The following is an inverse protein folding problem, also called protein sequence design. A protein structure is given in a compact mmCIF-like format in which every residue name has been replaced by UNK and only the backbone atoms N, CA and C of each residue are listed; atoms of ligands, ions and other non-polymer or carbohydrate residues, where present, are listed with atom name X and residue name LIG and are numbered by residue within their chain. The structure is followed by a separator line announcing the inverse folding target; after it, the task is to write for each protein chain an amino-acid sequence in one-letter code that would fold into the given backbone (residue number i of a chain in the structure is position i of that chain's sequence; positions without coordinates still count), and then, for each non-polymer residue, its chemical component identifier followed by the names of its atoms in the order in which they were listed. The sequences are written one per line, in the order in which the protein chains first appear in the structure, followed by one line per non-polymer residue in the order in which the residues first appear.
data_IF_597447807272
#
_entry.id   IF_597447807272
#
_cell.length_a   1.000
_cell.length_b   1.000
_cell.length_c   1.000
_cell.angle_alpha   90.00
_cell.angle_beta   90.00
_cell.angle_gamma   90.00
#
_symmetry.space_group_name_H-M   'P 1'
#
loop_
_entity.id
_entity.type
_entity.pdbx_description
1 polymer ?
#
# COMPACT_ATOMS: atom_id res chain seq x y z
N UNK A 1 5.68 -46.24 25.24
CA UNK A 1 4.26 -45.18 24.51
C UNK A 1 4.43 -43.50 24.95
N UNK A 2 5.07 -43.35 25.92
CA UNK A 2 4.49 -42.31 26.92
C UNK A 2 6.11 -41.05 26.24
N UNK A 3 6.76 -40.96 25.67
CA UNK A 3 8.26 -40.22 25.14
C UNK A 3 7.53 -40.06 24.30
N UNK A 4 7.30 -40.10 23.32
CA UNK A 4 7.20 -40.31 21.64
C UNK A 4 5.80 -38.61 21.30
N UNK A 5 5.27 -39.00 22.46
CA UNK A 5 3.91 -37.91 22.70
C UNK A 5 4.13 -37.08 23.52
N UNK A 6 5.37 -36.98 24.32
CA UNK A 6 6.16 -35.77 24.96
C UNK A 6 6.52 -35.00 23.60
N UNK A 7 7.70 -35.46 23.00
CA UNK A 7 8.40 -34.82 22.04
C UNK A 7 7.75 -34.16 20.88
N UNK A 8 6.76 -35.02 20.70
CA UNK A 8 5.73 -34.45 19.67
C UNK A 8 4.43 -32.92 19.85
N UNK A 9 4.48 -32.98 20.98
CA UNK A 9 3.82 -31.68 22.00
C UNK A 9 4.85 -30.63 22.22
N UNK A 10 5.82 -30.93 22.53
CA UNK A 10 7.34 -30.00 22.30
C UNK A 10 7.49 -29.25 21.19
N UNK A 11 7.12 -29.79 19.89
CA UNK A 11 7.59 -29.13 18.81
C UNK A 11 6.45 -28.45 18.11
N UNK A 12 5.25 -29.27 18.76
CA UNK A 12 3.84 -28.18 18.03
C UNK A 12 3.67 -26.79 18.93
N UNK A 13 3.99 -26.92 19.53
CA UNK A 13 4.43 -25.69 20.88
C UNK A 13 5.66 -25.03 20.38
N UNK A 14 6.55 -24.95 19.61
CA UNK A 14 7.39 -24.55 19.10
C UNK A 14 7.34 -23.34 17.97
N UNK A 15 6.81 -24.07 16.88
CA UNK A 15 6.05 -23.18 15.48
C UNK A 15 5.24 -22.67 16.14
N UNK A 16 4.00 -22.28 16.95
CA UNK A 16 2.78 -21.50 17.13
C UNK A 16 3.75 -20.39 17.98
N UNK A 17 5.18 -20.51 18.67
CA UNK A 17 5.91 -19.26 19.21
C UNK A 17 5.55 -18.14 18.07
N UNK A 18 6.81 -18.99 16.86
CA UNK A 18 6.64 -17.60 16.26
C UNK A 18 5.28 -16.83 15.01
N UNK A 19 4.68 -17.35 15.23
CA UNK A 19 3.43 -16.91 14.33
C UNK A 19 2.98 -15.47 15.68
N UNK A 20 3.24 -15.53 16.88
CA UNK A 20 3.26 -14.96 17.70
C UNK A 20 4.08 -13.52 18.19
N UNK A 21 4.92 -13.45 17.22
CA UNK A 21 5.83 -11.96 16.76
C UNK A 21 5.05 -11.17 16.06
N UNK A 22 4.04 -11.13 15.94
CA UNK A 22 3.11 -10.22 15.45
C UNK A 22 3.50 -9.06 15.61
N UNK A 23 4.36 -8.41 15.05
CA UNK A 23 5.50 -7.23 15.22
C UNK A 23 4.02 -6.17 15.95
N UNK A 24 4.68 -5.92 16.95
CA UNK A 24 3.69 -5.04 18.00
C UNK A 24 4.43 -3.75 17.50
N UNK A 25 3.42 -2.76 16.51
CA UNK A 25 3.19 -1.85 15.79
C UNK A 25 3.73 -1.06 17.13
N UNK A 26 4.85 -0.32 16.83
CA UNK A 26 4.88 0.79 18.05
C UNK A 26 3.63 1.23 18.31
N UNK A 27 3.68 1.55 19.45
CA UNK A 27 2.20 2.22 19.97
C UNK A 27 2.46 3.74 19.87
N UNK A 28 1.46 4.08 19.57
CA UNK A 28 1.33 5.91 19.20
C UNK A 28 2.21 6.64 20.41
N UNK A 29 1.87 6.79 21.21
CA UNK A 29 3.62 7.13 22.22
C UNK A 29 4.22 7.33 22.47
N UNK A 30 5.01 5.95 21.77
CA UNK A 30 6.54 6.09 21.73
C UNK A 30 6.73 6.53 20.43
N UNK A 31 6.15 6.54 19.42
CA UNK A 31 5.83 7.45 18.36
C UNK A 31 5.86 8.93 18.54
N UNK A 32 4.84 9.46 19.28
CA UNK A 32 4.96 11.07 19.57
C UNK A 32 6.28 11.35 20.19
N UNK A 33 6.49 10.28 21.69
CA UNK A 33 7.78 10.76 22.28
C UNK A 33 8.73 10.96 21.39
N UNK A 34 9.01 10.23 20.50
CA UNK A 34 10.56 10.29 19.46
C UNK A 34 10.33 11.41 18.55
N UNK A 35 9.07 12.27 18.64
CA UNK A 35 8.99 13.35 17.74
C UNK A 35 8.95 14.22 18.36
N UNK A 36 8.57 14.30 19.69
CA UNK A 36 8.16 15.41 20.72
C UNK A 36 10.10 15.39 21.15
N UNK A 37 11.00 14.59 21.17
CA UNK A 37 12.27 14.80 21.38
C UNK A 37 13.40 15.30 20.49
N UNK A 38 12.54 15.19 18.96
CA UNK A 38 13.25 15.62 18.08
C UNK A 38 13.04 17.20 18.04
N UNK A 39 12.24 17.48 18.12
CA UNK A 39 11.61 19.01 18.19
C UNK A 39 11.99 19.75 19.19
N UNK A 40 11.78 19.26 20.43
CA UNK A 40 12.98 19.79 21.67
C UNK A 40 14.25 19.97 21.59
N UNK A 41 15.06 19.53 20.86
CA UNK A 41 16.02 19.11 20.34
C UNK A 41 16.86 19.61 19.33
N UNK A 42 15.82 20.06 18.26
CA UNK A 42 16.28 21.65 17.65
C UNK A 42 15.73 22.44 18.48
N UNK A 43 14.35 22.53 19.61
CA UNK A 43 14.49 23.84 20.41
C UNK A 43 15.87 24.38 21.21
N UNK A 44 16.46 23.27 21.26
CA UNK A 44 17.58 23.33 22.39
C UNK A 44 19.04 24.11 21.34
N UNK A 45 19.34 23.52 19.99
CA UNK A 45 20.32 23.88 19.42
C UNK A 45 19.54 25.14 18.92
N UNK A 46 18.83 25.40 18.33
CA UNK A 46 18.41 27.07 18.20
C UNK A 46 18.50 28.14 19.29
N UNK A 47 18.27 27.44 20.67
CA UNK A 47 18.58 28.04 21.92
C UNK A 47 20.34 28.72 22.00
N UNK A 48 20.72 27.40 22.28
CA UNK A 48 22.41 27.39 22.08
C UNK A 48 23.03 28.65 20.73
N UNK A 49 22.80 28.11 19.74
CA UNK A 49 22.67 29.16 18.62
C UNK A 49 22.58 30.58 18.97
N UNK A 50 21.46 30.90 19.44
CA UNK A 50 21.42 32.61 19.50
C UNK A 50 22.35 33.24 21.14
N UNK A 51 22.67 31.93 21.75
CA UNK A 51 23.48 32.24 22.80
C UNK A 51 25.13 32.68 22.41
N UNK A 52 25.21 31.90 21.33
CA UNK A 52 26.62 31.90 20.69
C UNK A 52 26.92 32.98 19.58
N UNK A 53 25.87 33.17 18.98
CA UNK A 53 25.95 34.21 18.26
C UNK A 53 25.22 35.76 17.86
N UNK A 54 25.90 36.91 18.81
CA UNK A 54 25.58 37.89 19.08
C UNK A 54 25.59 38.82 18.02
N UNK A 55 25.93 38.61 17.02
CA UNK A 55 26.26 39.36 15.65
C UNK A 55 25.14 39.23 15.01
N UNK A 56 24.22 38.14 15.03
CA UNK A 56 22.94 38.08 14.13
C UNK A 56 21.94 38.79 14.57
N UNK A 57 21.30 39.51 13.95
CA UNK A 57 19.72 40.40 13.94
C UNK A 57 18.93 39.42 14.20
N UNK A 58 17.93 40.04 15.60
CA UNK A 58 17.08 39.31 16.32
C UNK A 58 15.89 38.72 15.22
N UNK A 59 15.82 39.37 14.10
CA UNK A 59 15.11 39.32 12.92
C UNK A 59 15.12 37.87 12.32
N UNK A 60 16.42 37.41 12.41
CA UNK A 60 17.17 36.32 11.27
C UNK A 60 17.09 35.50 11.98
N UNK A 61 17.17 35.54 13.66
CA UNK A 61 16.82 34.74 14.93
C UNK A 61 15.85 34.27 14.35
N UNK A 62 14.90 34.96 15.07
CA UNK A 62 13.58 34.92 14.48
C UNK A 62 12.61 33.86 13.70
N UNK A 63 13.24 34.43 12.23
CA UNK A 63 12.87 33.64 11.06
C UNK A 63 13.41 32.08 11.26
N UNK A 64 14.91 32.10 11.19
CA UNK A 64 15.39 30.91 11.51
C UNK A 64 14.60 29.80 12.40
N UNK A 65 14.13 30.49 13.70
CA UNK A 65 13.29 29.60 14.65
C UNK A 65 12.10 29.28 14.03
N UNK A 66 11.20 30.25 13.34
CA UNK A 66 9.95 30.09 12.92
C UNK A 66 10.42 28.48 11.88
N UNK A 67 11.18 28.85 10.39
CA UNK A 67 11.29 27.93 9.82
C UNK A 67 11.91 26.50 10.36
N UNK A 68 12.90 26.05 11.25
CA UNK A 68 13.12 25.30 11.53
C UNK A 68 12.22 24.35 12.59
N UNK A 69 11.79 25.13 13.23
CA UNK A 69 10.39 24.20 14.27
C UNK A 69 9.18 24.03 13.39
N UNK A 70 8.79 24.76 12.03
CA UNK A 70 8.13 24.32 11.09
C UNK A 70 8.67 23.44 10.41
N UNK A 71 9.72 23.08 10.03
CA UNK A 71 10.26 21.90 9.16
C UNK A 71 10.10 20.70 9.75
N UNK A 72 11.08 21.18 11.26
CA UNK A 72 11.23 19.97 11.72
C UNK A 72 9.59 19.15 12.41
N UNK A 73 8.97 20.28 12.81
CA UNK A 73 7.06 19.44 13.52
C UNK A 73 7.06 18.68 11.99
N UNK A 74 6.68 19.78 11.06
CA UNK A 74 6.12 18.80 9.40
C UNK A 74 6.88 17.43 9.46
N UNK A 75 7.61 17.69 8.94
CA UNK A 75 8.85 16.51 8.22
C UNK A 75 8.56 15.13 9.39
N UNK A 76 8.83 15.29 10.66
CA UNK A 76 8.98 14.33 11.54
C UNK A 76 7.29 13.59 11.55
N UNK A 77 6.31 14.50 12.13
CA UNK A 77 4.86 13.94 11.93
C UNK A 77 4.50 13.32 10.69
N UNK A 78 5.17 13.74 9.83
CA UNK A 78 4.73 12.96 8.08
C UNK A 78 5.69 11.84 8.36
N UNK A 79 6.82 11.67 8.84
CA UNK A 79 7.61 10.74 8.70
C UNK A 79 7.55 9.46 9.28
N UNK A 80 6.42 9.80 10.85
CA UNK A 80 6.79 8.84 11.47
C UNK A 80 5.41 8.63 11.51
N UNK A 81 4.61 9.39 11.63
CA UNK A 81 2.82 8.97 11.08
C UNK A 81 2.03 8.69 9.26
N UNK A 82 3.23 8.35 8.83
CA UNK A 82 2.81 7.92 7.44
C UNK A 82 1.86 6.82 6.97
N UNK A 83 1.45 6.04 8.14
CA UNK A 83 0.25 4.93 8.26
C UNK A 83 -0.91 5.46 8.80
N UNK A 84 -0.88 6.77 9.17
CA UNK A 84 -2.07 6.98 9.86
C UNK A 84 -2.98 8.40 8.69
N UNK A 85 -3.86 8.12 9.38
CA UNK A 85 -4.90 8.90 8.67
C UNK A 85 -4.47 10.45 8.42
N UNK A 86 -4.60 11.48 7.75
CA UNK A 86 -4.28 13.00 7.16
C UNK A 86 -4.99 13.15 9.02
N UNK A 87 -6.02 13.68 9.31
CA UNK A 87 -6.35 14.02 10.24
C UNK A 87 -5.61 13.76 11.78
N UNK A 88 -4.99 12.63 11.78
CA UNK A 88 -4.41 12.55 13.11
C UNK A 88 -2.80 13.76 12.83
N UNK A 89 -2.16 13.28 11.53
CA UNK A 89 -1.35 13.83 11.70
C UNK A 89 -1.34 15.15 11.72
N UNK A 90 -2.38 15.75 11.09
CA UNK A 90 -2.61 17.56 11.34
C UNK A 90 -2.76 17.82 12.43
N UNK A 91 -3.71 17.24 13.62
CA UNK A 91 -3.53 17.32 14.90
C UNK A 91 -2.26 17.02 15.70
N UNK A 92 -1.54 15.90 15.21
CA UNK A 92 -0.22 15.89 15.98
C UNK A 92 0.63 17.23 15.68
N UNK A 93 0.71 17.78 14.44
CA UNK A 93 1.34 18.65 14.18
C UNK A 93 1.08 20.19 14.61
N UNK A 94 -0.35 20.00 14.44
CA UNK A 94 -0.72 21.69 15.67
C UNK A 94 -0.73 21.40 17.05
N UNK A 95 -0.22 20.34 17.40
CA UNK A 95 0.07 20.06 18.96
C UNK A 95 1.47 20.36 19.28
N UNK A 96 2.17 19.79 18.42
CA UNK A 96 3.79 19.91 18.52
C UNK A 96 4.29 21.16 18.38
N UNK A 97 3.72 22.25 17.36
CA UNK A 97 4.43 23.26 17.09
C UNK A 97 4.32 24.32 17.96
N UNK A 98 2.69 24.75 18.85
CA UNK A 98 3.36 25.10 20.20
C UNK A 98 3.69 24.83 21.54
N UNK A 99 4.27 23.45 21.62
CA UNK A 99 4.81 22.52 21.87
C UNK A 99 6.44 23.14 21.85
N UNK A 100 6.82 22.84 20.28
CA UNK A 100 7.92 23.18 20.65
C UNK A 100 8.70 24.77 20.35
N UNK A 101 7.56 26.10 20.24
CA UNK A 101 7.76 26.76 20.33
C UNK A 101 7.56 27.70 21.58
N UNK A 102 6.92 26.71 22.72
CA UNK A 102 6.47 27.03 24.09
C UNK A 102 8.45 26.59 24.73
N UNK A 103 8.93 25.24 24.43
CA UNK A 103 10.09 25.35 24.77
C UNK A 103 11.07 26.07 24.44
N UNK A 104 11.13 26.63 23.09
CA UNK A 104 12.05 27.57 22.88
C UNK A 104 12.00 28.50 23.71
N UNK A 105 10.94 28.91 24.03
CA UNK A 105 10.46 30.19 24.54
C UNK A 105 11.13 30.14 26.27
N UNK A 106 10.95 28.72 26.68
CA UNK A 106 11.58 28.14 27.53
C UNK A 106 13.23 28.59 28.11
N UNK A 107 13.77 28.07 27.19
CA UNK A 107 15.43 27.85 27.01
C UNK A 107 16.03 29.06 26.51
N UNK A 108 15.01 29.83 25.70
CA UNK A 108 15.69 31.20 25.40
C UNK A 108 15.23 32.81 25.99
N UNK A 109 14.92 32.35 27.65
CA UNK A 109 14.37 33.37 28.66
C UNK A 109 13.58 34.03 27.92
N UNK A 110 12.54 33.58 26.88
CA UNK A 110 10.63 34.54 26.31
C UNK A 110 11.31 35.37 25.29
N UNK A 111 12.76 35.60 24.79
CA UNK A 111 12.97 36.37 23.77
C UNK A 111 12.95 35.57 22.43
N UNK A 112 12.81 34.33 22.47
CA UNK A 112 12.39 33.80 21.02
C UNK A 112 10.84 32.62 21.38
N UNK A 113 10.20 32.45 20.77
CA UNK A 113 9.11 31.62 20.60
C UNK A 113 7.81 32.09 21.47
N UNK A 114 6.55 31.20 21.88
CA UNK A 114 5.50 31.71 22.73
C UNK A 114 5.74 31.76 24.22
N UNK A 115 5.32 33.28 24.81
CA UNK A 115 5.39 33.44 26.20
C UNK A 115 4.86 32.66 27.00
N UNK A 116 5.07 33.14 28.17
CA UNK A 116 4.57 32.09 29.47
C UNK A 116 2.65 32.50 29.02
N UNK A 117 1.99 31.19 29.05
CA UNK A 117 0.64 31.69 28.92
C UNK A 117 -0.58 32.80 29.47
N UNK A 118 0.05 33.41 30.47
CA UNK A 118 -0.35 34.54 30.96
C UNK A 118 -0.90 35.74 30.63
N UNK A 119 -0.50 36.53 29.64
CA UNK A 119 -0.46 37.60 28.88
C UNK A 119 -1.84 36.93 27.90
N UNK A 120 -1.90 35.99 27.55
CA UNK A 120 -2.42 35.25 26.56
C UNK A 120 -4.24 35.76 27.52
N UNK A 121 -4.28 35.32 28.86
CA UNK A 121 -5.64 35.49 29.36
C UNK A 121 -5.67 37.06 29.72
N UNK A 122 -4.70 37.83 30.13
CA UNK A 122 -4.57 39.44 30.12
C UNK A 122 -4.68 40.25 28.91
N UNK A 123 -5.47 39.60 27.49
CA UNK A 123 -6.08 40.45 26.66
C UNK A 123 -4.71 41.25 25.63
N UNK A 124 -3.65 41.35 26.20
CA UNK A 124 -2.57 42.00 25.87
C UNK A 124 -2.04 40.72 24.92
N UNK A 125 -2.42 40.05 23.69
CA UNK A 125 -1.56 39.36 22.85
C UNK A 125 -0.65 40.12 21.81
N UNK A 126 0.64 39.24 22.46
CA UNK A 126 1.57 40.51 21.02
C UNK A 126 1.89 39.70 19.59
N UNK A 127 1.32 40.37 18.94
CA UNK A 127 1.80 40.13 17.67
C UNK A 127 2.84 39.34 17.10
N UNK A 128 4.23 39.32 17.84
CA UNK A 128 5.16 39.02 17.48
C UNK A 128 5.14 37.74 17.79
N UNK A 129 4.49 36.87 18.99
CA UNK A 129 4.14 35.87 19.57
C UNK A 129 3.06 34.97 18.32
N UNK A 130 2.05 35.56 18.04
CA UNK A 130 1.01 35.41 16.92
C UNK A 130 2.07 34.75 15.94
N UNK A 131 2.99 35.89 14.99
CA UNK A 131 3.14 35.47 14.04
C UNK A 131 4.69 34.73 13.83
N UNK A 132 4.86 34.12 15.12
CA UNK A 132 5.88 33.18 15.42
C UNK A 132 5.21 31.94 14.80
N UNK A 133 3.75 31.65 16.08
CA UNK A 133 3.45 30.91 15.94
C UNK A 133 2.52 30.43 14.44
N UNK A 134 2.10 31.40 13.59
CA UNK A 134 1.27 31.32 12.44
C UNK A 134 2.33 30.94 11.47
N UNK A 135 3.19 31.78 11.57
CA UNK A 135 4.64 31.44 10.30
C UNK A 135 4.97 29.51 10.84
N UNK A 136 5.08 29.44 11.61
CA UNK A 136 5.69 27.68 12.33
C UNK A 136 4.64 26.85 11.57
N UNK A 137 3.39 27.25 12.38
CA UNK A 137 1.86 26.62 11.37
C UNK A 137 1.71 26.57 9.86
N UNK A 138 2.60 27.82 9.64
CA UNK A 138 1.97 27.04 7.71
C UNK A 138 3.31 27.01 7.51
N UNK A 139 4.45 27.41 7.78
CA UNK A 139 6.18 25.93 7.47
C UNK A 139 5.37 24.84 7.25
N UNK A 140 4.95 23.94 8.91
CA UNK A 140 4.42 22.97 9.27
C UNK A 140 3.40 22.30 7.80
N UNK A 141 2.97 23.23 7.99
CA UNK A 141 1.66 22.56 7.02
C UNK A 141 2.17 22.26 5.44
N UNK A 142 2.46 22.84 4.92
CA UNK A 142 3.66 23.16 3.27
C UNK A 142 4.32 21.71 4.05
N UNK A 143 5.00 21.84 4.65
CA UNK A 143 5.61 20.06 5.27
C UNK A 143 4.71 18.67 4.76
N UNK A 144 3.58 19.03 5.71
CA UNK A 144 2.82 17.97 5.52
C UNK A 144 2.19 18.04 4.65
N UNK A 145 2.30 18.77 3.30
CA UNK A 145 1.63 19.09 2.29
C UNK A 145 2.35 18.50 0.97
N UNK A 146 3.72 18.79 0.60
CA UNK A 146 4.57 18.58 -0.29
C UNK A 146 4.90 18.02 -0.66
N UNK A 147 4.44 16.22 0.24
CA UNK A 147 4.48 15.25 -0.65
C UNK A 147 3.70 14.34 -0.69
N UNK A 148 2.34 14.40 0.02
CA UNK A 148 1.05 14.24 -0.66
C UNK A 148 0.69 13.56 -2.10
N UNK A 149 2.28 12.39 -2.47
CA UNK A 149 1.61 11.47 -3.46
C UNK A 149 0.52 10.52 -3.29
N UNK A 150 -0.69 10.55 -4.14
CA UNK A 150 -1.61 9.60 -3.96
C UNK A 150 -1.19 7.99 -3.47
N UNK A 151 -1.21 7.35 -2.74
CA UNK A 151 -0.82 6.38 -2.82
C UNK A 151 -1.54 5.49 -4.50
N UNK A 152 -0.50 4.97 -5.24
CA UNK A 152 -0.95 4.57 -6.39
C UNK A 152 -2.40 3.47 -5.41
N UNK A 153 -3.26 3.80 -5.92
CA UNK A 153 -4.55 2.56 -5.59
C UNK A 153 -3.70 1.31 -6.02
N UNK A 154 -3.25 0.23 -5.75
CA UNK A 154 -3.04 -0.96 -6.27
C UNK A 154 -4.25 -1.27 -6.70
N UNK A 155 -4.50 -1.02 -7.93
CA UNK A 155 -5.69 -1.75 -8.62
C UNK A 155 -4.94 -3.22 -8.75
N UNK A 156 -6.03 -3.74 -7.54
CA UNK A 156 -5.63 -5.01 -7.08
C UNK A 156 -5.77 -6.23 -8.94
N UNK A 157 -4.66 -6.56 -9.10
CA UNK A 157 -4.45 -6.91 -10.38
C UNK A 157 -6.02 -7.49 -11.02
N UNK A 158 -6.13 -7.53 -12.16
CA UNK A 158 -7.41 -8.01 -12.74
C UNK A 158 -7.50 -9.17 -12.02
N UNK A 159 -8.39 -9.69 -11.82
CA UNK A 159 -8.47 -11.03 -11.02
C UNK A 159 -8.82 -11.69 -11.92
N UNK A 160 -7.91 -12.67 -12.76
CA UNK A 160 -7.54 -13.48 -13.48
C UNK A 160 -8.34 -14.81 -13.18
N UNK A 161 -8.91 -15.19 -12.22
CA UNK A 161 -9.56 -16.06 -11.99
C UNK A 161 -10.88 -16.38 -12.65
N UNK A 162 -11.20 -15.17 -13.38
CA UNK A 162 -12.57 -15.01 -13.79
C UNK A 162 -12.43 -16.24 -15.85
N UNK A 163 -11.25 -16.12 -16.10
CA UNK A 163 -10.94 -16.94 -17.72
C UNK A 163 -10.82 -17.92 -17.75
N UNK A 164 -11.09 -18.52 -16.32
CA UNK A 164 -10.91 -20.35 -16.31
C UNK A 164 -12.14 -21.16 -16.68
N UNK A 165 -13.37 -20.74 -16.56
CA UNK A 165 -13.85 -21.26 -16.55
C UNK A 165 -15.09 -21.32 -18.27
N UNK A 166 -14.52 -20.55 -19.32
CA UNK A 166 -15.07 -21.15 -20.64
C UNK A 166 -13.74 -22.49 -20.92
N UNK A 167 -14.94 -23.55 -20.15
CA UNK A 167 -14.47 -24.92 -20.42
C UNK A 167 -14.42 -24.58 -22.28
N UNK A 168 -13.84 -25.10 -22.56
CA UNK A 168 -14.10 -25.63 -23.88
C UNK A 168 -14.60 -26.75 -24.04
N UNK A 169 -15.64 -26.09 -24.83
CA UNK A 169 -16.78 -27.41 -25.08
C UNK A 169 -16.06 -27.71 -26.81
N UNK A 170 -15.28 -28.90 -26.33
CA UNK A 170 -15.30 -30.00 -27.38
C UNK A 170 -16.50 -30.36 -27.94
N UNK A 171 -16.38 -30.02 -29.01
CA UNK A 171 -17.97 -30.39 -29.94
C UNK A 171 -17.57 -31.92 -29.87
N UNK A 172 -18.34 -32.88 -29.31
CA UNK A 172 -18.20 -34.29 -29.85
C UNK A 172 -19.40 -34.12 -30.26
N UNK A 173 -18.61 -34.20 -31.86
CA UNK A 173 -19.32 -35.03 -33.31
C UNK A 173 -18.17 -34.56 -34.47
N UNK A 174 -16.62 -35.09 -34.11
CA UNK A 174 -16.36 -35.40 -35.56
C UNK A 174 -16.43 -36.93 -35.59
N UNK A 175 -17.53 -36.78 -36.80
CA UNK A 175 -17.98 -38.42 -37.59
C UNK A 175 -16.52 -38.56 -38.47
N UNK A 176 -16.13 -38.96 -38.27
CA UNK A 176 -14.43 -39.48 -39.25
C UNK A 176 -15.17 -39.84 -40.51
N UNK A 177 -14.74 -38.87 -41.43
CA UNK A 177 -15.26 -38.89 -42.77
C UNK A 177 -13.35 -38.48 -43.27
N UNK A 178 -12.84 -39.79 -43.68
CA UNK A 178 -11.61 -39.76 -44.74
C UNK A 178 -11.89 -38.83 -45.75
N UNK A 179 -10.91 -37.63 -45.48
CA UNK A 179 -10.60 -37.33 -46.64
C UNK A 179 -8.81 -36.80 -47.08
N UNK A 180 -8.87 -37.37 -47.79
CA UNK A 180 -7.68 -37.88 -49.19
C UNK A 180 -6.40 -36.33 -48.75
N UNK A 181 -5.18 -36.99 -48.32
CA UNK A 181 -3.73 -36.27 -48.20
C UNK A 181 -3.81 -35.34 -49.90
N UNK A 182 -3.75 -34.05 -49.97
CA UNK A 182 -3.65 -32.95 -50.99
C UNK A 182 -1.98 -32.44 -50.86
N UNK A 183 -1.15 -33.60 -51.19
CA UNK A 183 0.60 -32.67 -51.15
C UNK A 183 -0.03 -31.06 -51.80
N UNK A 184 0.46 -30.20 -51.31
CA UNK A 184 1.68 -29.52 -52.36
C UNK A 184 2.23 -27.97 -51.14
N UNK A 185 3.19 -27.51 -51.70
CA UNK A 185 4.27 -26.97 -51.03
C UNK A 185 4.45 -25.56 -51.48
N UNK A 186 5.41 -24.98 -50.25
CA UNK A 186 5.98 -23.62 -50.48
C UNK A 186 5.79 -22.71 -49.19
N UNK A 187 7.10 -22.16 -48.91
CA UNK A 187 7.44 -20.55 -48.51
C UNK A 187 7.50 -19.62 -49.56
N UNK A 188 7.77 -18.47 -49.27
CA UNK A 188 8.42 -17.39 -47.81
C UNK A 188 8.18 -16.20 -47.63
N UNK A 189 9.10 -16.11 -46.39
CA UNK A 189 9.82 -15.00 -46.14
C UNK A 189 9.62 -13.34 -46.07
N UNK A 190 9.74 -12.93 -45.08
CA UNK A 190 9.88 -11.01 -45.39
C UNK A 190 8.29 -10.53 -45.28
N UNK A 191 8.73 -9.29 -45.19
CA UNK A 191 9.34 -8.01 -44.08
C UNK A 191 8.67 -6.99 -43.01
N UNK A 192 9.73 -6.30 -42.31
CA UNK A 192 9.66 -5.54 -41.92
C UNK A 192 9.44 -4.42 -42.34
N UNK A 193 8.47 -3.39 -41.78
CA UNK A 193 8.39 -1.69 -42.26
C UNK A 193 7.81 -0.96 -41.79
N UNK A 194 8.49 0.07 -40.87
CA UNK A 194 7.66 1.30 -40.26
C UNK A 194 7.51 2.17 -41.03
N UNK A 195 6.03 3.04 -41.01
CA UNK A 195 5.66 3.85 -41.70
C UNK A 195 4.89 4.97 -40.43
N UNK A 196 6.15 5.89 -40.00
CA UNK A 196 6.02 7.23 -40.18
C UNK A 196 4.66 7.92 -40.80
N UNK A 197 3.57 8.28 -39.51
CA UNK A 197 3.48 9.86 -39.86
C UNK A 197 2.63 10.51 -41.09
N UNK A 198 1.83 10.20 -40.93
CA UNK A 198 0.70 11.09 -42.10
C UNK A 198 -0.15 12.05 -41.06
N UNK A 199 -0.24 13.00 -40.55
CA UNK A 199 -0.61 14.13 -40.10
C UNK A 199 -2.02 14.71 -41.71
N UNK A 200 -3.10 14.29 -41.48
CA UNK A 200 -3.92 15.10 -42.56
C UNK A 200 -5.35 16.09 -41.89
N UNK A 201 -4.69 17.48 -41.89
CA UNK A 201 -5.71 18.49 -42.22
C UNK A 201 -6.90 18.29 -42.70
N UNK A 202 -7.76 18.47 -42.13
CA UNK A 202 -9.09 19.27 -42.41
C UNK A 202 -9.49 19.12 -44.11
N UNK A 203 -10.42 18.72 -44.09
CA UNK A 203 -11.61 19.14 -45.63
C UNK A 203 -12.94 19.29 -44.88
N UNK A 204 -13.16 20.85 -44.97
CA UNK A 204 -14.46 21.17 -44.55
C UNK A 204 -15.16 20.39 -45.79
N UNK A 205 -16.12 19.72 -45.92
CA UNK A 205 -17.22 19.80 -46.87
C UNK A 205 -18.75 19.68 -45.98
N UNK A 206 -19.58 20.99 -46.54
CA UNK A 206 -20.50 21.19 -46.06
C UNK A 206 -21.40 20.40 -47.52
N UNK A 207 -22.19 19.43 -46.77
CA UNK A 207 -23.76 20.03 -47.76
C UNK A 207 -25.13 19.06 -47.00
N UNK A 208 -25.95 19.66 -46.72
CA UNK A 208 -27.21 19.31 -46.13
C UNK A 208 -28.07 17.82 -46.54
N UNK A 209 -28.64 16.99 -45.91
CA UNK A 209 -29.47 16.37 -46.40
C UNK A 209 -30.60 16.17 -44.90
N UNK A 210 -31.61 16.46 -44.62
CA UNK A 210 -32.89 16.15 -44.00
C UNK A 210 -32.86 14.58 -43.63
N UNK A 211 -32.35 13.90 -42.56
CA UNK A 211 -32.96 12.33 -42.48
C UNK A 211 -33.77 12.92 -41.09
N UNK A 212 -34.75 12.79 -40.79
CA UNK A 212 -35.33 12.78 -39.47
C UNK A 212 -34.83 11.83 -38.53
N UNK A 213 -33.83 11.91 -37.57
CA UNK A 213 -33.49 11.61 -36.56
C UNK A 213 -34.50 11.69 -35.64
N UNK A 214 -35.11 10.66 -35.08
CA UNK A 214 -35.64 10.50 -34.18
C UNK A 214 -35.09 10.69 -32.40
N UNK A 215 -35.32 11.33 -31.86
CA UNK A 215 -34.41 11.54 -30.93
C UNK A 215 -34.83 10.40 -30.03
N UNK A 216 -33.78 9.35 -29.59
CA UNK A 216 -33.77 8.47 -28.91
C UNK A 216 -33.47 9.34 -27.65
N UNK A 217 -34.36 9.48 -26.44
CA UNK A 217 -33.63 9.99 -25.30
C UNK A 217 -33.36 8.71 -24.74
N UNK A 218 -32.37 8.70 -24.18
CA UNK A 218 -31.86 7.62 -23.08
C UNK A 218 -30.20 7.77 -23.29
N UNK A 219 -29.58 9.09 -23.21
CA UNK A 219 -28.29 9.11 -22.62
C UNK A 219 -28.25 9.44 -21.15
N UNK A 220 -29.00 8.21 -20.08
CA UNK A 220 -28.58 8.54 -18.54
C UNK A 220 -26.92 8.90 -18.64
N UNK A 221 -26.81 9.92 -18.29
CA UNK A 221 -25.37 10.39 -17.76
C UNK A 221 -25.19 9.50 -16.91
N UNK A 222 -24.13 8.70 -16.86
CA UNK A 222 -24.03 8.24 -15.62
C UNK A 222 -22.60 8.85 -15.05
N UNK A 223 -23.05 9.71 -14.17
CA UNK A 223 -22.52 10.30 -12.90
C UNK A 223 -22.47 9.50 -11.93
N UNK A 224 -20.86 9.12 -11.77
CA UNK A 224 -20.73 8.29 -10.79
C UNK A 224 -21.30 9.08 -9.41
N UNK A 225 -22.09 7.97 -9.31
CA UNK A 225 -23.41 8.14 -7.96
C UNK A 225 -22.14 8.36 -6.28
N UNK A 226 -21.98 9.08 -5.65
CA UNK A 226 -20.98 9.26 -4.91
C UNK A 226 -21.18 8.53 -3.91
N UNK A 227 -20.36 7.28 -3.66
CA UNK A 227 -20.59 6.34 -3.00
C UNK A 227 -20.18 6.62 -1.60
N UNK A 228 -21.20 6.44 -0.22
CA UNK A 228 -20.99 6.28 0.69
C UNK A 228 -19.27 6.40 1.51
N UNK A 229 -18.93 7.90 2.11
CA UNK A 229 -18.01 7.52 2.74
C UNK A 229 -17.97 6.76 4.05
N UNK A 230 -18.35 6.15 4.06
CA UNK A 230 -18.11 4.54 5.12
C UNK A 230 -17.85 3.34 4.88
N UNK A 231 -17.46 2.86 3.59
CA UNK A 231 -17.00 1.73 3.10
C UNK A 231 -16.08 0.98 4.46
N UNK A 232 -17.25 -0.23 4.61
CA UNK A 232 -16.71 -1.12 5.34
C UNK A 232 -15.52 -1.86 4.97
N UNK A 233 -14.86 -1.58 5.52
CA UNK A 233 -13.46 -2.80 5.63
C UNK A 233 -13.75 -3.63 4.25
N UNK A 234 -13.48 -4.05 3.47
CA UNK A 234 -13.59 -5.45 3.16
C UNK A 234 -13.11 -6.32 3.39
N UNK A 235 -13.68 -7.50 3.80
CA UNK A 235 -13.12 -8.78 4.61
C UNK A 235 -12.17 -9.86 3.73
N UNK A 236 -11.33 -9.04 3.87
CA UNK A 236 -10.25 -9.59 2.94
C UNK A 236 -10.09 -11.36 3.40
N UNK A 237 -10.83 -12.36 3.02
CA UNK A 237 -10.81 -13.58 2.90
C UNK A 237 -9.37 -13.94 2.60
N UNK A 238 -8.50 -14.16 2.97
CA UNK A 238 -7.24 -15.20 2.63
C UNK A 238 -7.72 -16.39 2.85
N UNK A 239 -8.07 -16.55 1.55
CA UNK A 239 -8.25 -18.13 1.15
C UNK A 239 -6.12 -18.27 0.48
N UNK A 240 -6.12 -18.98 1.61
CA UNK A 240 -4.90 -19.70 1.37
C UNK A 240 -5.13 -20.48 0.39
N UNK A 241 -4.74 -20.68 -0.93
CA UNK A 241 -5.03 -21.94 -2.31
C UNK A 241 -3.62 -22.50 -1.97
N UNK A 242 -3.98 -23.67 -1.12
CA UNK A 242 -2.93 -24.75 -1.16
C UNK A 242 -2.91 -25.58 -2.61
N UNK A 243 -1.37 -25.49 -3.51
CA UNK A 243 -1.32 -25.94 -4.33
C UNK A 243 -0.80 -27.40 -3.98
N UNK A 244 -1.33 -28.41 -4.47
CA UNK A 244 -1.35 -30.15 -3.90
C UNK A 244 -0.18 -30.78 -5.17
N UNK A 245 1.02 -30.42 -5.21
CA UNK A 245 1.71 -31.10 -6.27
C UNK A 245 2.40 -33.06 -6.01
N UNK A 246 2.06 -33.45 -6.63
CA UNK A 246 2.63 -34.88 -6.38
C UNK A 246 3.77 -34.52 -6.20
N UNK A 247 4.32 -35.46 -5.28
CA UNK A 247 6.40 -35.76 -5.09
C UNK A 247 6.66 -36.44 -6.23
N UNK A 248 6.07 -37.46 -7.17
CA UNK A 248 6.41 -38.43 -7.94
C UNK A 248 7.14 -37.79 -9.16
N UNK A 249 6.11 -36.92 -9.71
CA UNK A 249 5.59 -36.14 -11.25
C UNK A 249 5.83 -35.11 -11.13
N UNK A 250 5.81 -34.49 -10.01
CA UNK A 250 5.38 -32.91 -9.92
C UNK A 250 4.54 -32.03 -10.86
N UNK A 251 3.73 -32.93 -10.76
CA UNK A 251 2.18 -32.56 -11.04
C UNK A 251 1.41 -32.13 -10.27
N UNK A 252 0.41 -31.24 -10.21
CA UNK A 252 -0.66 -30.51 -9.62
C UNK A 252 -1.68 -31.63 -9.96
N UNK A 253 -2.04 -31.76 -8.67
CA UNK A 253 -2.93 -32.99 -8.22
C UNK A 253 -3.69 -32.29 -8.05
N UNK A 254 -5.63 -32.57 -8.65
CA UNK A 254 -6.57 -31.93 -7.91
C UNK A 254 -7.52 -33.11 -7.63
N UNK A 255 -8.33 -32.84 -7.03
CA UNK A 255 -9.22 -33.93 -6.11
C UNK A 255 -10.18 -34.70 -7.00
N UNK A 256 -10.40 -34.06 -8.40
CA UNK A 256 -11.08 -35.28 -9.71
C UNK A 256 -10.27 -35.32 -10.76
N UNK A 257 -8.91 -35.62 -10.22
CA UNK A 257 -7.72 -36.17 -11.45
C UNK A 257 -8.71 -37.72 -11.82
N UNK A 258 -8.46 -37.63 -13.05
CA UNK A 258 -8.99 -38.73 -14.17
C UNK A 258 -8.04 -40.02 -13.64
N UNK A 259 -6.85 -39.63 -13.57
CA UNK A 259 -5.79 -40.67 -12.87
C UNK A 259 -6.07 -41.43 -11.80
N UNK A 260 -6.99 -40.95 -11.21
CA UNK A 260 -7.02 -41.37 -9.49
C UNK A 260 -6.43 -40.54 -8.44
N UNK A 261 -6.83 -40.90 -7.66
CA UNK A 261 -5.82 -40.17 -6.65
C UNK A 261 -5.71 -41.42 -5.24
N UNK A 262 -4.82 -40.84 -4.52
CA UNK A 262 -4.33 -42.17 -3.54
C UNK A 262 -3.59 -40.61 -2.20
N UNK A 263 -4.42 -40.63 -0.92
CA UNK A 263 -3.98 -39.76 0.00
C UNK A 263 -3.31 -40.43 0.43
N UNK A 264 -2.23 -40.30 1.26
CA UNK A 264 -1.04 -40.52 2.23
C UNK A 264 -1.52 -40.65 3.77
N UNK A 265 -2.21 -41.86 4.12
CA UNK A 265 -2.31 -41.91 5.54
C UNK A 265 -1.95 -41.36 6.61
N UNK A 266 -0.16 -40.99 6.41
CA UNK A 266 1.08 -40.98 7.07
C UNK A 266 0.95 -38.85 7.35
N UNK A 267 1.08 -38.96 5.98
CA UNK A 267 1.02 -37.00 5.82
C UNK A 267 0.28 -36.38 4.87
N UNK A 268 -0.98 -37.22 4.63
CA UNK A 268 -2.43 -36.50 3.81
C UNK A 268 -1.55 -35.82 2.95
N UNK A 269 -1.18 -36.03 2.32
CA UNK A 269 -0.34 -35.70 0.67
C UNK A 269 -1.61 -35.96 -0.42
N UNK A 270 -1.60 -35.52 -1.37
CA UNK A 270 -2.17 -36.27 -2.53
C UNK A 270 -1.72 -36.74 -3.44
N UNK A 271 -1.71 -37.77 -4.10
CA UNK A 271 -0.74 -38.16 -5.28
C UNK A 271 -1.51 -38.14 -6.28
N UNK A 272 -1.01 -38.88 -7.40
CA UNK A 272 -1.88 -39.39 -8.38
C UNK A 272 -1.86 -40.68 -8.31
N UNK A 273 -3.08 -41.77 -8.99
CA UNK A 273 -3.53 -43.46 -7.97
C UNK A 273 -2.14 -44.17 -9.46
N UNK A 274 -1.70 -43.27 -10.01
CA UNK A 274 -0.63 -44.65 -10.67
C UNK A 274 0.22 -44.16 -10.63
N UNK A 275 0.83 -43.09 -10.00
CA UNK A 275 2.19 -42.36 -9.58
C UNK A 275 2.18 -43.70 -8.34
N UNK A 276 1.07 -43.80 -7.14
CA UNK A 276 1.03 -44.42 -6.33
C UNK A 276 1.32 -45.74 -6.47
N UNK A 277 0.62 -46.36 -7.25
CA UNK A 277 0.56 -47.89 -7.90
C UNK A 277 1.91 -48.60 -8.06
N UNK A 278 2.83 -47.61 -8.60
CA UNK A 278 3.98 -48.09 -8.81
C UNK A 278 5.02 -47.93 -7.75
N UNK A 279 4.77 -47.42 -6.66
CA UNK A 279 5.86 -46.60 -5.82
C UNK A 279 5.00 -47.49 -4.75
N UNK A 280 3.72 -48.03 -4.06
CA UNK A 280 3.54 -48.71 -3.24
C UNK A 280 3.22 -48.15 -2.23
N UNK A 281 3.90 -46.92 -1.68
CA UNK A 281 4.40 -45.77 -0.60
C UNK A 281 5.07 -44.33 -1.22
N UNK A 282 3.99 -43.60 -0.28
CA UNK A 282 4.69 -42.95 -0.07
C UNK A 282 5.85 -42.56 0.07
N UNK A 283 6.81 -41.82 -0.50
CA UNK A 283 8.27 -41.24 -0.41
C UNK A 283 8.52 -40.26 0.12
N UNK A 284 7.36 -39.49 0.84
CA UNK A 284 8.14 -38.28 1.76
C UNK A 284 8.40 -38.55 3.12
N UNK A 285 9.68 -38.05 3.86
CA UNK A 285 10.51 -38.74 5.06
C UNK A 285 9.14 -38.40 5.68
N UNK A 286 8.55 -39.42 6.35
CA UNK A 286 7.53 -39.44 7.70
C UNK A 286 8.80 -39.53 8.67
N UNK A 287 8.83 -38.32 9.57
CA UNK A 287 9.93 -38.50 10.92
C UNK A 287 8.65 -39.58 12.19
N UNK A 288 8.34 -40.49 12.05
CA UNK A 288 8.11 -41.44 13.16
C UNK A 288 6.93 -42.10 12.61
N UNK A 289 6.77 -42.89 11.55
CA UNK A 289 5.86 -43.67 11.15
C UNK A 289 6.34 -44.88 12.38
#
# INVERSE_FOLDING_TARGET
MTELDEMSSRIATMNNSFSALKSRRPGFFRKLIVVLSFVIGIAIFISLLNIHQKNLSPLWMKIFAILSIGLAAGSTVRAVFYEWPGYVRFFAMVFIVPLGLFFLGFFSVWDLGIGPIDPWFNKVVDPDQLIQLGGALLVAMICLEAWWKPRPKIEDAPDVRGVSNQREQVPTAVSIQSVRPRSSPAQPKRSWTPKFLKARKSRASKIPVASKFTIKRTAQSAYPKHRRLFDRKPKLQLSVFEEHRCPYCLDLVKRNDPRGIKECDVCHSLHHGDCWAITGQCQVPHLNS
#
